data_IF_205794998755
#
_entry.id   IF_205794998755
#
_cell.length_a   1.000
_cell.length_b   1.000
_cell.length_c   1.000
_cell.angle_alpha   90.00
_cell.angle_beta   90.00
_cell.angle_gamma   90.00
#
_symmetry.space_group_name_H-M   'P 1'
#
loop_
_entity.id
_entity.type
_entity.pdbx_description
1 polymer ?
#
# COMPACT_ATOMS: atom_id res chain seq x y z
N UNK A 1 -3.22 48.36 -34.30
CA UNK A 1 -3.56 47.41 -33.21
C UNK A 1 -3.26 48.70 -31.66
N UNK A 2 -4.46 48.39 -30.78
CA UNK A 2 -4.44 49.28 -29.65
C UNK A 2 -3.05 48.81 -28.86
N UNK A 3 -2.04 49.33 -28.09
CA UNK A 3 -1.34 49.34 -27.05
C UNK A 3 -1.99 48.66 -25.46
N UNK A 4 -3.53 48.17 -25.57
CA UNK A 4 -3.93 47.13 -24.98
C UNK A 4 -3.98 45.56 -25.65
N UNK A 5 -4.05 46.10 -26.67
CA UNK A 5 -4.45 44.57 -27.52
C UNK A 5 -3.33 43.67 -27.74
N UNK A 6 -2.14 44.94 -27.32
CA UNK A 6 -0.45 44.12 -27.74
C UNK A 6 0.12 43.38 -26.44
N UNK A 7 -0.61 44.13 -25.16
CA UNK A 7 -0.74 44.02 -23.64
C UNK A 7 -0.80 42.48 -23.29
N UNK A 8 -2.19 42.27 -23.61
CA UNK A 8 -3.12 41.56 -23.34
C UNK A 8 -2.88 39.74 -24.28
N UNK A 9 -2.51 40.24 -25.59
CA UNK A 9 -1.43 39.38 -26.07
C UNK A 9 -0.54 39.05 -25.86
N UNK A 10 0.49 39.62 -24.86
CA UNK A 10 1.28 39.11 -24.20
C UNK A 10 1.26 38.10 -22.83
N UNK A 11 0.81 38.72 -22.48
CA UNK A 11 -0.14 38.11 -20.69
C UNK A 11 -0.48 36.75 -21.49
N UNK A 12 -1.45 36.81 -22.23
CA UNK A 12 -1.54 35.40 -22.38
C UNK A 12 -0.90 34.07 -23.04
N UNK A 13 -0.10 34.97 -23.99
CA UNK A 13 1.11 33.98 -24.54
C UNK A 13 2.58 33.42 -23.22
N UNK A 14 2.82 34.47 -22.30
CA UNK A 14 3.20 34.11 -20.95
C UNK A 14 2.55 33.01 -20.47
N UNK A 15 1.54 32.70 -19.45
CA UNK A 15 0.48 31.91 -19.10
C UNK A 15 0.48 30.95 -20.10
N UNK A 16 0.16 30.90 -20.86
CA UNK A 16 0.12 29.63 -21.64
C UNK A 16 1.61 28.90 -21.95
N UNK A 17 2.51 29.55 -22.02
CA UNK A 17 3.59 29.02 -22.48
C UNK A 17 4.04 28.57 -20.77
N UNK A 18 3.45 29.08 -19.69
CA UNK A 18 4.15 28.79 -18.16
C UNK A 18 3.08 27.41 -17.72
N UNK A 19 1.88 27.65 -18.30
CA UNK A 19 0.40 26.60 -18.33
C UNK A 19 1.03 25.33 -19.13
N UNK A 20 1.84 25.19 -19.88
CA UNK A 20 2.57 24.63 -20.67
C UNK A 20 3.49 23.47 -20.22
N UNK A 21 4.72 24.51 -19.65
CA UNK A 21 5.84 23.98 -19.58
C UNK A 21 5.90 23.57 -17.96
N UNK A 22 4.68 23.93 -17.08
CA UNK A 22 4.63 23.79 -16.06
C UNK A 22 3.38 22.64 -16.09
N UNK A 23 3.58 20.91 -15.48
CA UNK A 23 2.37 20.24 -15.35
C UNK A 23 1.68 20.05 -13.94
N UNK A 24 0.75 20.87 -14.24
CA UNK A 24 -0.22 21.31 -12.59
C UNK A 24 0.01 20.11 -11.76
N UNK A 25 0.73 20.00 -10.85
CA UNK A 25 0.57 19.15 -9.73
C UNK A 25 -0.56 18.51 -9.43
N UNK A 26 -1.30 17.53 -10.05
CA UNK A 26 -2.73 16.85 -9.92
C UNK A 26 -2.28 16.06 -8.40
N UNK A 27 -3.22 16.60 -7.66
CA UNK A 27 -3.33 15.59 -5.97
C UNK A 27 -2.41 13.97 -6.60
N UNK A 28 -1.57 13.82 -5.52
CA UNK A 28 -1.45 12.41 -5.70
C UNK A 28 -2.47 11.63 -5.58
N UNK A 29 -3.05 10.31 -6.22
CA UNK A 29 -3.56 9.70 -5.59
C UNK A 29 -3.65 9.04 -4.68
N UNK A 30 -4.96 8.91 -4.02
CA UNK A 30 -4.91 8.20 -2.55
C UNK A 30 -4.11 6.96 -2.45
N UNK A 31 -3.39 7.37 -1.37
CA UNK A 31 -2.87 5.30 -0.89
C UNK A 31 -3.72 4.81 -0.81
N UNK A 32 -3.88 3.60 -1.09
CA UNK A 32 -4.92 2.90 -0.60
C UNK A 32 -4.47 2.20 0.83
N UNK A 33 -4.44 2.36 1.71
CA UNK A 33 -4.36 2.11 3.43
C UNK A 33 -4.20 0.97 3.42
N UNK A 34 -2.97 0.47 4.15
CA UNK A 34 -2.54 -1.22 4.21
C UNK A 34 -3.90 -1.69 4.86
N UNK A 35 -4.16 -2.72 4.31
CA UNK A 35 -6.10 -3.68 5.14
C UNK A 35 -5.56 -3.62 6.88
N UNK A 36 -4.51 -3.96 7.30
CA UNK A 36 -4.06 -3.78 8.81
C UNK A 36 -4.22 -1.92 9.82
N UNK A 37 -4.01 -1.80 8.98
CA UNK A 37 -4.11 -0.20 9.10
C UNK A 37 -5.31 0.51 9.75
N UNK A 38 -5.45 0.70 11.25
CA UNK A 38 -6.52 1.17 11.87
C UNK A 38 -6.78 2.56 12.09
N UNK A 39 -7.80 3.47 12.66
CA UNK A 39 -7.75 4.79 13.18
C UNK A 39 -6.98 4.09 14.87
N UNK A 40 -6.92 3.43 15.33
CA UNK A 40 -6.11 3.03 16.82
C UNK A 40 -5.07 3.91 16.04
N UNK A 41 -4.19 2.97 15.32
CA UNK A 41 -2.95 2.62 14.86
C UNK A 41 -2.71 4.57 14.38
N UNK A 42 -3.21 5.02 13.75
CA UNK A 42 -3.24 6.34 13.34
C UNK A 42 -3.24 7.33 14.79
N UNK A 43 -4.46 7.18 15.39
CA UNK A 43 -3.63 8.01 16.69
C UNK A 43 -3.25 7.71 17.67
N UNK A 44 -2.59 6.86 17.81
CA UNK A 44 -1.31 6.01 18.43
C UNK A 44 0.04 6.82 17.98
N UNK A 45 0.55 6.48 16.31
CA UNK A 45 1.19 7.39 15.45
C UNK A 45 1.33 8.70 15.52
N UNK A 46 0.22 9.71 15.92
CA UNK A 46 -0.05 10.89 16.02
C UNK A 46 0.81 11.61 17.63
N UNK A 47 0.06 10.83 18.16
CA UNK A 47 0.43 10.73 19.76
C UNK A 47 2.36 10.73 19.95
N UNK A 48 2.75 9.38 19.53
CA UNK A 48 3.95 8.98 19.32
C UNK A 48 5.13 10.08 18.62
N UNK A 49 4.57 10.44 17.56
CA UNK A 49 4.94 11.50 17.21
C UNK A 49 4.88 13.08 17.73
N UNK A 50 4.12 13.33 18.33
CA UNK A 50 4.01 14.61 19.44
C UNK A 50 4.96 14.61 20.71
N UNK A 51 4.93 13.56 21.32
CA UNK A 51 5.93 12.93 22.27
C UNK A 51 7.38 12.79 21.73
N UNK A 52 7.42 12.37 21.09
CA UNK A 52 9.11 12.55 20.08
C UNK A 52 9.10 14.17 19.50
N UNK A 53 8.36 14.78 19.34
CA UNK A 53 8.86 16.53 19.00
C UNK A 53 9.10 16.98 20.32
N UNK A 54 8.02 16.72 21.62
CA UNK A 54 8.41 17.54 22.54
C UNK A 54 9.41 17.07 23.12
N UNK A 55 9.89 16.09 23.42
CA UNK A 55 12.07 15.22 23.78
C UNK A 55 12.45 16.13 22.66
N UNK A 56 12.44 15.80 21.53
CA UNK A 56 13.88 16.44 20.72
C UNK A 56 13.67 17.98 21.03
N UNK A 57 12.56 18.48 21.13
CA UNK A 57 12.76 19.97 21.19
C UNK A 57 12.97 20.24 22.97
N UNK A 58 12.91 19.68 23.72
CA UNK A 58 13.19 19.72 24.92
C UNK A 58 14.88 19.48 24.64
N UNK A 59 15.28 18.64 24.11
CA UNK A 59 16.73 18.29 24.30
C UNK A 59 17.42 19.93 23.55
N UNK A 60 16.70 20.08 22.42
CA UNK A 60 17.61 21.56 21.48
C UNK A 60 17.30 22.46 22.84
N UNK A 61 16.30 23.12 23.04
CA UNK A 61 16.51 24.04 24.40
C UNK A 61 17.10 24.24 25.50
N UNK A 62 17.97 22.86 25.77
CA UNK A 62 18.51 22.47 27.00
C UNK A 62 18.08 22.78 28.16
N UNK A 63 16.70 22.10 28.31
CA UNK A 63 16.07 21.94 29.15
C UNK A 63 16.41 21.29 30.44
N UNK A 64 15.67 21.20 31.70
CA UNK A 64 16.62 20.41 32.70
C UNK A 64 16.52 18.93 32.36
N UNK A 65 17.34 18.29 32.94
CA UNK A 65 17.51 17.17 32.36
C UNK A 65 16.39 16.13 33.40
N UNK A 66 15.99 16.59 34.08
CA UNK A 66 14.75 15.67 34.81
C UNK A 66 12.96 16.01 33.67
N UNK A 67 13.34 17.38 32.93
CA UNK A 67 12.04 17.26 31.87
C UNK A 67 12.93 16.30 30.61
N UNK A 68 13.46 16.44 30.24
CA UNK A 68 14.30 15.64 29.09
C UNK A 68 13.87 13.98 29.21
N UNK A 69 14.20 13.58 30.61
CA UNK A 69 13.89 11.91 30.88
C UNK A 69 12.59 12.17 31.21
N UNK A 70 12.00 12.65 31.29
CA UNK A 70 10.54 12.81 31.92
C UNK A 70 9.86 12.74 30.36
N UNK A 71 10.32 13.14 29.69
CA UNK A 71 9.46 13.15 28.19
C UNK A 71 10.19 12.41 27.23
N UNK A 72 11.28 11.51 27.25
CA UNK A 72 11.99 10.39 27.19
C UNK A 72 10.73 9.21 27.47
N UNK A 73 10.77 9.03 28.66
CA UNK A 73 9.90 8.19 29.07
C UNK A 73 8.56 7.87 28.62
N UNK A 74 8.11 9.14 27.98
CA UNK A 74 6.44 9.42 27.55
C UNK A 74 6.62 8.71 26.38
N UNK A 75 7.73 9.09 25.53
CA UNK A 75 8.15 8.70 24.02
C UNK A 75 8.21 7.23 23.93
N UNK A 76 9.03 6.55 24.84
CA UNK A 76 9.18 5.49 24.56
C UNK A 76 8.34 4.28 24.88
N UNK A 77 7.41 4.67 26.01
CA UNK A 77 5.72 4.53 26.22
C UNK A 77 4.78 4.35 25.29
N UNK A 78 4.59 5.56 24.88
CA UNK A 78 3.59 6.00 23.46
C UNK A 78 4.43 4.74 22.47
N UNK A 79 5.76 4.60 21.78
CA UNK A 79 6.45 3.93 20.99
C UNK A 79 6.08 2.59 20.85
N UNK A 80 6.49 2.26 22.45
CA UNK A 80 5.94 0.30 22.46
C UNK A 80 4.84 -0.01 22.51
N UNK A 81 3.75 1.08 22.53
CA UNK A 81 2.19 0.98 22.29
C UNK A 81 1.88 0.72 20.76
N UNK A 82 2.05 2.09 20.56
CA UNK A 82 2.34 1.85 18.88
C UNK A 82 2.90 0.54 18.47
N UNK A 83 4.11 0.04 18.37
CA UNK A 83 4.64 -1.12 17.78
C UNK A 83 3.91 -1.78 18.25
N UNK A 84 3.13 -2.58 19.22
CA UNK A 84 2.72 -3.43 19.99
C UNK A 84 1.11 -3.44 19.30
N UNK A 85 0.93 -2.59 19.17
CA UNK A 85 -0.97 -2.21 17.86
C UNK A 85 -0.70 -2.52 16.43
N UNK A 86 0.78 -1.68 16.01
CA UNK A 86 0.63 -2.57 15.00
C UNK A 86 0.82 -3.87 14.66
N UNK A 87 1.79 -4.85 15.66
CA UNK A 87 1.96 -5.82 15.42
C UNK A 87 0.93 -6.58 15.58
N UNK A 88 -0.04 -6.03 16.63
CA UNK A 88 -1.09 -6.75 16.83
C UNK A 88 -2.32 -6.69 15.28
N UNK A 89 -2.34 -5.62 15.10
CA UNK A 89 -2.83 -5.46 13.64
C UNK A 89 -2.45 -6.38 12.88
N UNK A 90 -1.26 -6.57 12.03
CA UNK A 90 -0.78 -7.67 11.32
C UNK A 90 -1.35 -8.71 11.19
N UNK A 91 -0.91 -9.17 12.90
CA UNK A 91 -1.07 -10.33 13.37
C UNK A 91 -2.36 -11.18 12.66
N UNK A 92 -3.50 -10.19 13.78
CA UNK A 92 -5.26 -10.19 12.81
C UNK A 92 -5.18 -10.60 11.64
N UNK A 93 -4.89 -9.69 10.68
CA UNK A 93 -4.96 -9.27 9.55
C UNK A 93 -4.10 -11.05 8.66
N UNK A 94 -3.07 -11.71 8.95
CA UNK A 94 -2.41 -12.54 8.98
C UNK A 94 -3.25 -13.83 9.03
N UNK A 95 -3.97 -13.65 10.19
CA UNK A 95 -4.74 -14.88 10.91
C UNK A 95 -6.05 -14.80 9.72
N UNK A 96 -6.75 -13.72 9.35
CA UNK A 96 -7.61 -13.26 8.90
C UNK A 96 -7.55 -13.82 7.65
N UNK A 97 -6.52 -14.06 6.50
CA UNK A 97 -6.29 -14.53 5.32
C UNK A 97 -5.57 -15.70 5.72
N UNK A 98 -5.45 -16.61 6.62
CA UNK A 98 -5.11 -17.59 6.49
C UNK A 98 -6.52 -18.31 7.07
N UNK A 99 -7.26 -18.10 7.57
CA UNK A 99 -8.86 -18.53 7.67
C UNK A 99 -9.43 -18.22 6.54
N UNK A 100 -9.16 -17.74 5.27
CA UNK A 100 -9.71 -17.79 3.99
C UNK A 100 -9.06 -18.66 3.28
N UNK A 101 -7.52 -19.05 3.51
CA UNK A 101 -7.27 -20.08 2.84
C UNK A 101 -7.72 -21.51 3.33
N UNK A 102 -7.74 -22.07 4.60
CA UNK A 102 -8.56 -23.07 5.05
C UNK A 102 -10.08 -23.65 4.36
N UNK A 103 -10.72 -21.99 3.91
CA UNK A 103 -11.78 -22.53 3.31
C UNK A 103 -11.76 -22.46 2.03
N UNK A 104 -10.15 -22.29 1.18
CA UNK A 104 -10.12 -22.33 -0.34
C UNK A 104 -8.92 -22.58 -0.53
N UNK A 105 -8.53 -23.98 -0.02
CA UNK A 105 -6.83 -24.30 -0.13
C UNK A 105 -6.13 -23.95 -1.47
N UNK A 106 -6.36 -24.00 -2.92
CA UNK A 106 -6.12 -23.66 -4.13
C UNK A 106 -6.52 -22.69 -4.48
N UNK A 107 -7.04 -21.79 -3.84
CA UNK A 107 -7.95 -20.23 -3.98
C UNK A 107 -7.40 -19.12 -4.41
N UNK A 108 -8.16 -18.41 -4.50
CA UNK A 108 -7.07 -16.41 -4.53
C UNK A 108 -6.48 -16.22 -3.46
N UNK A 109 -6.34 -16.58 -1.83
CA UNK A 109 -5.34 -16.79 -1.20
C UNK A 109 -4.00 -17.16 -1.63
N UNK A 110 -4.05 -18.72 -1.97
CA UNK A 110 -2.37 -19.16 -2.93
C UNK A 110 -1.83 -18.10 -3.67
N UNK A 111 -3.27 -17.66 -4.78
CA UNK A 111 -2.28 -17.35 -5.94
C UNK A 111 -2.02 -16.13 -4.86
N UNK A 112 -2.55 -15.29 -4.07
CA UNK A 112 -2.04 -13.78 -3.42
C UNK A 112 -0.65 -14.14 -2.62
N UNK A 113 -0.16 -14.97 -2.33
CA UNK A 113 0.89 -15.20 -1.38
C UNK A 113 1.88 -15.73 -2.19
N UNK A 114 1.79 -17.04 -3.67
CA UNK A 114 2.60 -16.94 -4.72
C UNK A 114 2.39 -15.63 -5.84
N UNK A 115 2.21 -14.16 -5.07
CA UNK A 115 2.00 -13.30 -5.83
C UNK A 115 1.77 -13.55 -7.39
N UNK A 116 0.56 -14.81 -7.72
CA UNK A 116 0.24 -15.76 -9.08
C UNK A 116 -1.40 -14.91 -9.30
N UNK A 117 -1.53 -14.28 -8.10
CA UNK A 117 -3.08 -12.88 -8.39
C UNK A 117 -2.56 -12.08 -9.87
N UNK A 118 -3.18 -12.36 -10.96
CA UNK A 118 -3.27 -12.15 -12.36
C UNK A 118 -3.75 -10.48 -12.57
N UNK A 119 -3.32 -9.72 -13.01
CA UNK A 119 -4.20 -8.11 -13.32
C UNK A 119 -5.12 -8.76 -13.92
N UNK A 120 -6.27 -8.01 -14.04
CA UNK A 120 -7.40 -7.92 -14.98
C UNK A 120 -7.65 -8.54 -16.32
N UNK A 121 -6.22 -9.14 -16.85
CA UNK A 121 -6.71 -9.84 -18.31
C UNK A 121 -6.82 -11.52 -18.40
N UNK A 122 -7.39 -11.87 -19.15
CA UNK A 122 -7.87 -13.03 -18.88
C UNK A 122 -6.41 -14.04 -19.46
N UNK A 123 -5.76 -15.11 -18.72
CA UNK A 123 -5.27 -16.15 -18.96
C UNK A 123 -4.79 -16.69 -20.48
N UNK A 124 -3.86 -16.87 -20.64
CA UNK A 124 -3.75 -17.12 -22.25
C UNK A 124 -4.74 -18.49 -22.79
N UNK A 125 -4.79 -19.31 -21.11
CA UNK A 125 -5.72 -20.33 -21.54
C UNK A 125 -7.57 -19.94 -21.35
N UNK A 126 -8.00 -19.18 -20.72
CA UNK A 126 -8.76 -18.18 -20.75
C UNK A 126 -9.24 -17.73 -22.30
N UNK A 127 -8.12 -17.44 -23.35
CA UNK A 127 -8.23 -16.85 -24.64
C UNK A 127 -8.33 -17.92 -25.67
N UNK A 128 -7.70 -19.10 -25.36
CA UNK A 128 -7.91 -19.90 -26.04
C UNK A 128 -9.22 -20.98 -26.24
N UNK A 129 -9.47 -21.22 -27.54
CA UNK A 129 -10.69 -22.30 -27.49
C UNK A 129 -10.25 -23.58 -27.16
N UNK A 130 -11.21 -24.13 -25.93
CA UNK A 130 -11.68 -25.54 -25.69
C UNK A 130 -10.83 -26.32 -26.09
N UNK A 131 -10.97 -26.66 -27.21
CA UNK A 131 -10.32 -27.72 -28.12
C UNK A 131 -9.05 -27.91 -28.29
N UNK A 132 -8.34 -26.39 -28.61
CA UNK A 132 -7.13 -26.60 -28.40
C UNK A 132 -6.55 -26.95 -26.91
N UNK A 133 -6.95 -26.50 -25.96
CA UNK A 133 -6.41 -26.75 -24.70
C UNK A 133 -6.42 -28.10 -24.38
N UNK A 134 -7.70 -28.44 -24.69
CA UNK A 134 -7.40 -30.36 -24.05
C UNK A 134 -6.60 -31.24 -25.21
N UNK A 135 -6.49 -30.77 -26.42
CA UNK A 135 -5.29 -31.25 -26.77
C UNK A 135 -3.43 -31.15 -26.53
N UNK A 136 -3.55 -29.75 -26.06
CA UNK A 136 -2.26 -29.44 -25.39
C UNK A 136 -2.02 -30.06 -23.91
N UNK A 137 -3.07 -30.07 -23.51
CA UNK A 137 -3.03 -31.23 -21.98
C UNK A 137 -2.72 -32.34 -22.23
N UNK A 138 -3.25 -32.85 -23.11
CA UNK A 138 -3.24 -34.68 -23.61
C UNK A 138 -1.78 -34.66 -24.23
N UNK A 139 -0.85 -33.82 -24.67
CA UNK A 139 0.12 -33.88 -25.67
C UNK A 139 1.62 -33.86 -23.90
N UNK A 140 0.85 -32.82 -23.08
CA UNK A 140 2.03 -32.71 -22.57
C UNK A 140 2.04 -32.88 -21.12
N UNK A 141 0.84 -33.96 -20.51
CA UNK A 141 0.39 -34.81 -19.51
C UNK A 141 -0.14 -36.04 -20.14
N UNK A 142 0.61 -37.54 -20.46
CA UNK A 142 0.50 -38.66 -20.98
C UNK A 142 -0.71 -38.86 -19.71
N UNK A 143 -2.14 -39.13 -20.00
CA UNK A 143 -2.98 -39.93 -18.87
C UNK A 143 -2.72 -40.90 -18.76
N UNK A 144 -1.99 -41.19 -17.54
CA UNK A 144 -1.31 -42.96 -16.60
C UNK A 144 -2.71 -42.64 -16.24
N UNK A 145 -3.21 -44.08 -16.61
CA UNK A 145 -4.38 -44.92 -15.91
C UNK A 145 -3.82 -45.18 -14.27
N UNK A 146 -4.39 -44.38 -13.60
CA UNK A 146 -4.16 -44.64 -11.80
C UNK A 146 -4.92 -45.96 -11.47
N UNK A 147 -4.38 -47.03 -12.04
CA UNK A 147 -4.91 -48.29 -11.52
C UNK A 147 -4.03 -48.41 -10.14
N UNK A 148 -5.31 -48.79 -9.33
CA UNK A 148 -5.15 -48.90 -7.77
C UNK A 148 -4.83 -50.55 -8.63
N UNK A 149 -4.22 -51.52 -7.90
CA UNK A 149 -3.78 -52.97 -7.44
C UNK A 149 -4.64 -53.24 -6.72
N UNK A 150 -5.55 -54.24 -6.72
CA UNK A 150 -6.63 -54.92 -5.47
C UNK A 150 -5.65 -55.58 -4.61
#
# INVERSE_FOLDING_TARGET
>A
MSPDQQEEKIRVAMRNASDAATNRAGGRPAKKQAYWWSDEISKLRENTLREKRAWTKAKQRKESAELIDQLWYAYISARRTLRNTINRGKTTALQELLNTIEDDLWGLPYKLVMRKLRHSTPSLTETLDRATVDNLVNSLFLEVPFTIPK
#
